data_IF_045927190277
#
_entry.id   IF_045927190277
#
_cell.length_a   1.000
_cell.length_b   1.000
_cell.length_c   1.000
_cell.angle_alpha   90.00
_cell.angle_beta   90.00
_cell.angle_gamma   90.00
#
_symmetry.space_group_name_H-M   'P 1'
#
loop_
_entity.id
_entity.type
_entity.pdbx_description
1 polymer ?
#
# COMPACT_ATOMS: atom_id res chain seq x y z
N UNK A 1 10.01 -2.23 -8.78
CA UNK A 1 8.53 -2.48 -8.92
C UNK A 1 7.74 -1.11 -8.67
N UNK A 2 6.84 -0.20 -9.55
CA UNK A 2 6.06 0.44 -9.66
C UNK A 2 4.24 0.09 -9.78
N UNK A 3 3.69 0.09 -8.71
CA UNK A 3 2.31 -0.11 -8.83
C UNK A 3 1.59 0.98 -9.34
N UNK A 4 0.67 0.64 -10.35
CA UNK A 4 0.75 1.58 -11.45
C UNK A 4 -0.63 2.76 -11.40
N UNK A 5 0.14 3.87 -12.16
CA UNK A 5 -0.50 5.57 -12.30
C UNK A 5 -2.24 4.92 -12.23
N UNK A 6 -2.82 4.84 -11.28
CA UNK A 6 -4.35 4.81 -10.84
C UNK A 6 -4.95 5.90 -12.28
N UNK A 7 -5.86 5.30 -12.88
CA UNK A 7 -6.75 6.08 -14.05
C UNK A 7 -7.70 6.84 -13.84
N UNK A 8 -7.78 6.44 -12.35
CA UNK A 8 -9.51 7.15 -11.34
C UNK A 8 -10.34 6.80 -11.74
N UNK A 9 -10.68 5.41 -12.15
CA UNK A 9 -11.57 4.52 -12.25
C UNK A 9 -11.56 3.53 -10.94
N UNK A 10 -12.73 3.18 -10.62
CA UNK A 10 -12.73 2.00 -9.60
C UNK A 10 -12.01 0.57 -9.45
N UNK A 11 -11.58 0.24 -10.65
CA UNK A 11 -11.10 -1.12 -11.46
C UNK A 11 -9.74 -0.87 -10.91
N UNK A 12 -8.89 0.23 -11.50
CA UNK A 12 -7.47 0.54 -11.08
C UNK A 12 -7.35 0.60 -9.89
N UNK A 13 -7.99 1.47 -9.15
CA UNK A 13 -8.18 1.65 -7.46
C UNK A 13 -8.06 0.08 -6.87
N UNK A 14 -9.26 -1.00 -7.25
CA UNK A 14 -8.76 -2.00 -7.16
C UNK A 14 -7.70 -3.25 -6.81
N UNK A 15 -7.68 -2.97 -8.39
CA UNK A 15 -5.41 -3.45 -8.63
C UNK A 15 -4.66 -2.69 -7.69
N UNK A 16 -5.00 -1.68 -7.67
CA UNK A 16 -3.83 -0.99 -6.76
C UNK A 16 -3.62 -1.80 -5.47
N UNK A 17 -5.00 -1.79 -4.53
CA UNK A 17 -4.75 -2.21 -3.09
C UNK A 17 -4.70 -3.86 -3.39
N UNK A 18 -5.26 -4.82 -4.70
CA UNK A 18 -4.58 -6.15 -4.53
C UNK A 18 -2.97 -6.04 -4.76
N UNK A 19 -2.56 -5.53 -5.18
CA UNK A 19 -0.82 -5.25 -5.43
C UNK A 19 -0.23 -4.62 -4.20
N UNK A 20 -0.93 -3.90 -3.31
CA UNK A 20 -0.07 -3.82 -1.79
C UNK A 20 -1.03 -5.05 -1.18
N UNK A 21 -1.93 -5.50 -1.67
CA UNK A 21 -2.14 -6.76 -0.05
C UNK A 21 -1.08 -8.01 -0.77
N UNK A 22 -1.01 -8.42 -2.17
CA UNK A 22 0.16 -8.98 -2.59
C UNK A 22 1.51 -8.85 -1.74
N UNK A 23 1.59 -7.65 -2.25
CA UNK A 23 3.18 -7.36 -1.54
C UNK A 23 3.53 -7.28 -0.02
N UNK A 24 2.36 -7.43 0.32
CA UNK A 24 2.25 -7.45 2.25
C UNK A 24 2.68 -9.28 2.27
N UNK A 25 1.30 -9.72 1.65
CA UNK A 25 1.87 -11.54 1.57
C UNK A 25 3.00 -11.76 1.35
N UNK A 26 3.48 -11.54 0.43
CA UNK A 26 5.11 -12.06 -0.42
C UNK A 26 6.02 -11.70 0.54
N UNK A 27 5.94 -10.72 2.03
CA UNK A 27 6.87 -10.27 2.72
C UNK A 27 6.28 -10.82 4.19
N UNK A 28 5.10 -10.93 4.58
CA UNK A 28 4.88 -11.60 5.55
C UNK A 28 3.63 -13.01 5.22
N UNK A 29 3.60 -13.36 4.56
CA UNK A 29 3.00 -14.65 4.58
C UNK A 29 2.38 -15.50 5.76
N UNK A 30 3.07 -15.49 6.56
CA UNK A 30 2.33 -15.64 8.16
C UNK A 30 1.00 -15.25 8.11
N UNK A 31 1.40 -13.56 7.92
CA UNK A 31 -0.23 -13.06 8.27
C UNK A 31 -1.57 -13.55 8.24
N UNK A 32 -2.62 -13.01 8.91
CA UNK A 32 -3.99 -13.56 8.03
C UNK A 32 -4.14 -11.97 6.83
N UNK A 33 -5.30 -11.96 6.65
CA UNK A 33 -5.78 -11.50 5.37
C UNK A 33 -5.69 -10.02 6.37
N UNK A 34 -6.68 -10.31 7.27
CA UNK A 34 -7.19 -8.94 8.05
C UNK A 34 -5.84 -8.59 8.40
N UNK A 35 -5.10 -8.63 8.88
CA UNK A 35 -3.82 -7.98 9.44
C UNK A 35 -2.81 -6.87 8.52
N UNK A 36 -2.92 -8.04 7.14
CA UNK A 36 -2.64 -7.14 5.59
C UNK A 36 -3.41 -6.11 5.46
N UNK A 37 -4.47 -6.04 5.88
CA UNK A 37 -6.04 -4.90 5.19
C UNK A 37 -5.65 -3.60 6.35
N UNK A 38 -5.47 -4.36 7.68
CA UNK A 38 -4.86 -3.02 8.95
C UNK A 38 -3.77 -2.30 8.22
N UNK A 39 -2.99 -2.47 7.63
CA UNK A 39 -1.70 -2.03 7.23
C UNK A 39 -1.98 -1.35 6.46
N UNK A 40 -2.46 -1.36 5.57
CA UNK A 40 -3.57 -0.94 3.94
C UNK A 40 -4.33 0.14 4.30
N UNK A 41 -5.08 0.09 5.51
CA UNK A 41 -6.38 0.64 6.03
C UNK A 41 -5.16 2.25 6.85
N UNK A 42 -4.50 1.69 7.52
CA UNK A 42 -2.98 2.66 8.43
C UNK A 42 -2.68 3.55 7.10
N UNK A 43 -2.56 3.45 5.91
CA UNK A 43 -1.71 3.76 4.88
C UNK A 43 -2.21 4.83 4.16
N UNK A 44 -3.91 4.88 3.92
CA UNK A 44 -4.94 5.60 3.71
C UNK A 44 -5.34 6.94 4.48
N UNK A 45 -6.20 8.16 4.10
CA UNK A 45 -6.69 8.98 4.60
C UNK A 45 -7.88 8.67 5.28
N UNK A 46 -8.35 10.19 5.87
CA UNK A 46 -9.67 9.65 6.40
C UNK A 46 -10.54 9.55 5.58
N UNK A 47 -10.62 9.55 4.09
CA UNK A 47 -11.71 9.30 3.21
C UNK A 47 -11.59 7.91 2.57
N UNK A 48 -10.57 7.30 3.11
CA UNK A 48 -9.57 6.19 2.31
C UNK A 48 -9.39 6.21 0.99
N UNK A 49 -8.96 7.37 0.90
CA UNK A 49 -7.68 7.71 -0.49
C UNK A 49 -6.18 7.27 -0.31
N UNK A 50 -5.87 6.97 -1.03
CA UNK A 50 -4.12 7.26 -1.33
C UNK A 50 -3.47 8.14 -1.21
N UNK A 51 -2.99 8.68 0.55
CA UNK A 51 -2.24 10.49 -0.10
C UNK A 51 -0.95 10.40 -0.33
N UNK A 52 -0.59 11.11 -0.71
CA UNK A 52 0.59 11.87 -1.19
C UNK A 52 1.94 10.98 -0.44
N UNK A 53 2.13 10.70 0.63
CA UNK A 53 2.97 10.38 1.28
C UNK A 53 2.14 9.43 3.02
N UNK A 54 2.50 8.47 3.41
CA UNK A 54 2.05 7.68 3.94
C UNK A 54 2.86 6.39 4.61
N UNK A 55 3.49 6.41 6.10
CA UNK A 55 3.66 5.54 6.42
C UNK A 55 3.45 4.77 7.56
N UNK A 56 3.28 3.80 8.26
CA UNK A 56 3.16 2.74 9.45
C UNK A 56 4.16 1.91 9.36
N UNK A 57 4.56 1.42 10.45
CA UNK A 57 5.22 0.46 11.03
C UNK A 57 4.63 -0.36 11.86
N UNK A 58 4.59 -1.87 11.48
CA UNK A 58 3.77 -3.03 12.08
C UNK A 58 4.92 -4.24 12.37
N UNK A 59 5.10 -4.52 13.48
CA UNK A 59 6.40 -5.97 13.52
C UNK A 59 7.75 -5.62 13.33
N UNK A 60 7.99 -4.70 13.43
CA UNK A 60 9.47 -4.53 13.08
C UNK A 60 9.79 -3.70 11.21
N UNK A 61 8.32 -3.79 10.66
CA UNK A 61 8.68 -3.85 9.76
C UNK A 61 8.17 -1.90 9.41
N UNK A 62 8.17 -1.08 8.43
CA UNK A 62 8.08 0.12 7.70
C UNK A 62 7.24 0.27 6.63
N UNK A 63 5.88 0.27 6.37
CA UNK A 63 5.59 0.07 5.31
C UNK A 63 5.37 1.57 4.63
N UNK A 64 5.55 2.02 3.67
CA UNK A 64 5.25 3.68 3.06
C UNK A 64 4.70 3.50 1.28
N UNK A 65 3.84 4.53 1.37
CA UNK A 65 3.17 4.68 0.74
C UNK A 65 3.99 6.33 -0.42
N UNK A 66 4.55 6.51 -1.20
CA UNK A 66 4.52 7.94 -2.16
C UNK A 66 3.94 8.02 -3.45
N UNK A 67 3.44 9.43 -4.04
CA UNK A 67 2.82 9.56 -4.94
C UNK A 67 3.97 10.42 -5.18
N UNK A 68 4.38 9.60 -6.40
CA UNK A 68 4.93 10.73 -7.70
C UNK A 68 4.35 11.47 -8.71
N UNK A 69 4.79 12.70 -9.35
CA UNK A 69 4.05 12.93 -10.83
C UNK A 69 4.82 12.47 -11.38
N UNK A 70 3.94 11.99 -12.30
CA UNK A 70 4.48 11.19 -14.08
C UNK A 70 5.30 9.83 -13.44
N UNK A 71 5.47 9.21 -11.94
CA UNK A 71 6.15 8.23 -11.82
C UNK A 71 5.01 7.48 -11.37
N UNK A 72 3.40 7.41 -10.70
CA UNK A 72 2.80 6.99 -10.17
C UNK A 72 2.53 6.37 -8.32
N UNK A 73 2.34 5.22 -7.94
CA UNK A 73 2.68 4.93 -6.45
C UNK A 73 3.24 4.40 -6.06
N UNK A 74 4.41 4.36 -5.12
CA UNK A 74 5.31 3.55 -4.70
C UNK A 74 4.89 3.28 -3.59
N UNK A 75 5.25 1.60 -3.03
CA UNK A 75 4.67 0.96 -2.02
C UNK A 75 6.24 0.09 -1.97
N UNK A 76 6.84 0.72 -0.50
CA UNK A 76 7.91 0.39 0.15
C UNK A 76 7.29 -0.62 1.50
N UNK A 77 8.41 -1.27 1.47
CA UNK A 77 8.35 -2.46 3.08
C UNK A 77 10.01 -2.38 3.24
N UNK A 78 10.40 -1.79 4.15
CA UNK A 78 11.91 -1.62 5.05
C UNK A 78 11.64 -2.29 6.25
N UNK A 79 12.95 -3.02 7.06
CA UNK A 79 13.55 -2.96 8.48
C UNK A 79 13.14 -1.30 9.23
N UNK A 80 12.41 -1.40 10.04
CA UNK A 80 12.08 0.27 10.91
C UNK A 80 13.79 0.09 11.61
#
# INVERSE_FOLDING_TARGET
MGIGAGDGTVNSGADIMMGFMFSIAGLRPDWPPTSRGEIIKALMDKDGKIPKNASVTKDGIKFSIAVAEGAGIFFTASPN
#
